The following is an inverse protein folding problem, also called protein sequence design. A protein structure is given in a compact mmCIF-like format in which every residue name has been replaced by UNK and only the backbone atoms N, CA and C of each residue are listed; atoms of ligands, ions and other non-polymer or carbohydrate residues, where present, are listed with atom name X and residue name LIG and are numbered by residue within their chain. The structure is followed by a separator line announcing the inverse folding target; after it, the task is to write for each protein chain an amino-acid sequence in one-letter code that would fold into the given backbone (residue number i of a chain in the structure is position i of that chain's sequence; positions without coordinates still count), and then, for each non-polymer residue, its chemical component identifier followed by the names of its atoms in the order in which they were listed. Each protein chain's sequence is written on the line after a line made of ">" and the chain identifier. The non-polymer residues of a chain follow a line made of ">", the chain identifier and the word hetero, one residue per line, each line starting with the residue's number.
data_IF_930590863866
#
_entry.id   IF_930590863866
#
_cell.length_a   1.000
_cell.length_b   1.000
_cell.length_c   1.000
_cell.angle_alpha   90.00
_cell.angle_beta   90.00
_cell.angle_gamma   90.00
#
_symmetry.space_group_name_H-M   'P 1'
#
loop_
_entity.id
_entity.type
_entity.pdbx_description
1 polymer ?
#
# COMPACT_ATOMS: atom_id res chain seq x y z
N UNK A 1 33.32 16.40 -7.75
CA UNK A 1 32.43 15.86 -6.83
C UNK A 1 31.27 16.79 -6.12
N UNK A 2 30.21 16.69 -6.70
CA UNK A 2 29.10 16.98 -5.81
C UNK A 2 28.67 16.24 -5.43
N UNK A 3 27.89 15.82 -3.86
CA UNK A 3 27.59 15.03 -3.35
C UNK A 3 25.80 14.95 -3.85
N UNK A 4 25.46 13.72 -4.22
CA UNK A 4 24.10 13.45 -4.57
C UNK A 4 23.26 13.16 -2.95
N UNK A 5 22.91 14.90 -2.78
CA UNK A 5 22.32 14.91 -1.37
C UNK A 5 20.80 14.06 -1.96
N UNK A 6 20.41 12.99 -1.96
CA UNK A 6 19.06 12.52 -2.55
C UNK A 6 17.71 12.40 -1.66
N UNK A 7 17.43 13.52 -1.29
CA UNK A 7 16.52 13.68 -0.27
C UNK A 7 15.18 13.11 -1.73
N UNK A 8 15.57 12.46 -2.79
CA UNK A 8 14.49 12.15 -3.89
C UNK A 8 13.33 11.22 -3.25
N UNK A 9 12.04 12.53 -3.60
CA UNK A 9 10.75 11.55 -3.73
C UNK A 9 9.83 10.51 -4.47
N UNK A 10 9.51 9.67 -4.18
CA UNK A 10 8.70 8.64 -4.82
C UNK A 10 7.50 8.82 -4.53
N UNK A 11 6.81 8.33 -6.30
CA UNK A 11 5.08 8.37 -5.59
C UNK A 11 4.84 7.16 -5.50
N UNK A 12 4.04 6.81 -4.33
CA UNK A 12 3.29 5.40 -4.12
C UNK A 12 1.60 5.41 -4.81
N UNK A 13 1.46 4.87 -5.59
CA UNK A 13 -0.49 4.59 -5.52
C UNK A 13 -0.52 3.33 -5.25
N UNK A 14 -1.64 4.11 -4.20
CA UNK A 14 -2.57 2.53 -3.65
C UNK A 14 -3.51 2.51 -4.30
N UNK A 15 -3.81 1.60 -5.00
CA UNK A 15 -5.40 1.26 -5.45
C UNK A 15 -5.97 0.33 -4.58
N UNK A 16 -7.44 0.71 -4.72
CA UNK A 16 -8.23 -0.62 -4.16
C UNK A 16 -9.06 -1.14 -5.52
N UNK A 17 -9.74 -2.58 -5.12
CA UNK A 17 -10.59 -3.47 -5.85
C UNK A 17 -12.41 -3.11 -5.77
N UNK A 18 -12.59 -3.16 -6.90
CA UNK A 18 -14.23 -2.80 -6.41
C UNK A 18 -14.99 -3.64 -5.84
N UNK A 19 -14.55 -4.60 -5.39
CA UNK A 19 -15.02 -5.66 -3.92
C UNK A 19 -14.76 -5.82 -3.04
N UNK A 20 -14.16 -5.01 -2.44
CA UNK A 20 -14.25 -4.18 -0.84
C UNK A 20 -15.28 -3.77 -0.96
N UNK A 21 -15.37 -4.28 1.22
CA UNK A 21 -16.72 -3.74 1.88
C UNK A 21 -16.18 -3.33 3.09
N UNK A 22 -16.10 -2.29 3.51
CA UNK A 22 -15.93 -0.18 2.78
C UNK A 22 -15.00 0.64 3.13
N UNK A 23 -15.36 1.41 2.85
CA UNK A 23 -14.70 2.45 3.02
C UNK A 23 -13.10 3.32 3.45
N UNK A 24 -12.48 2.51 1.84
CA UNK A 24 -11.41 3.80 1.64
C UNK A 24 -12.23 4.96 0.92
N UNK A 25 -11.94 6.14 2.12
CA UNK A 25 -12.00 7.57 1.61
C UNK A 25 -11.43 7.83 0.45
N UNK A 26 -11.14 7.04 -0.80
CA UNK A 26 -11.10 7.76 -1.96
C UNK A 26 -10.33 6.08 -2.63
N UNK A 27 -10.27 5.97 -3.79
CA UNK A 27 -10.13 4.58 -4.68
C UNK A 27 -8.76 4.53 -5.09
N UNK A 28 -8.01 5.90 -4.68
CA UNK A 28 -6.33 6.00 -5.29
C UNK A 28 -6.22 6.64 -4.27
N UNK A 29 -5.03 6.51 -3.55
CA UNK A 29 -3.95 7.40 -3.12
C UNK A 29 -2.50 7.56 -3.36
N UNK A 30 -2.19 8.87 -3.30
CA UNK A 30 -0.51 8.80 -3.51
C UNK A 30 0.10 9.50 -2.42
N UNK A 31 0.95 8.97 -2.21
CA UNK A 31 1.44 8.68 -1.06
C UNK A 31 3.73 9.17 -1.91
N UNK A 32 4.26 9.90 -0.95
CA UNK A 32 5.42 10.53 -1.12
C UNK A 32 6.64 9.61 -0.31
N UNK A 33 7.42 8.91 -0.71
CA UNK A 33 7.75 7.97 0.40
C UNK A 33 9.72 8.72 -0.51
N UNK A 34 10.26 8.91 1.20
CA UNK A 34 11.39 9.36 0.60
C UNK A 34 12.48 7.97 0.28
N UNK A 35 13.54 8.33 -0.39
CA UNK A 35 14.55 7.45 -1.21
C UNK A 35 15.49 6.68 0.28
N UNK A 36 15.75 7.67 1.13
CA UNK A 36 16.11 6.74 2.32
C UNK A 36 15.57 6.59 3.24
N UNK A 37 14.16 6.18 2.88
CA UNK A 37 13.56 5.43 4.03
C UNK A 37 14.32 3.87 3.90
N UNK A 38 14.27 3.08 4.91
CA UNK A 38 14.66 2.17 4.76
C UNK A 38 14.14 0.66 5.35
N UNK A 39 14.49 -0.50 4.76
CA UNK A 39 13.71 -1.67 4.71
C UNK A 39 12.73 -1.65 6.12
N UNK A 40 11.65 -2.12 6.76
CA UNK A 40 10.80 -1.84 7.30
C UNK A 40 10.34 -0.69 7.89
N UNK A 41 10.65 0.29 7.65
CA UNK A 41 9.75 1.42 7.99
C UNK A 41 8.60 1.64 6.91
N UNK A 42 7.26 2.12 7.89
CA UNK A 42 6.10 2.23 7.35
C UNK A 42 5.99 3.31 6.34
N UNK A 43 5.52 3.41 5.10
CA UNK A 43 5.09 4.29 4.01
C UNK A 43 4.01 4.39 3.69
N UNK A 44 3.16 3.66 4.86
CA UNK A 44 1.64 4.01 4.47
C UNK A 44 0.57 3.27 5.54
N UNK A 45 -0.69 4.09 5.85
CA UNK A 45 -1.42 2.78 6.49
C UNK A 45 -2.99 3.26 6.21
N UNK A 46 -3.19 1.98 5.56
CA UNK A 46 -4.42 1.71 4.81
C UNK A 46 -5.26 1.96 6.08
N UNK A 47 -6.66 2.64 6.12
CA UNK A 47 -7.74 2.23 7.14
C UNK A 47 -8.75 2.36 5.94
N UNK A 48 -9.32 1.06 6.40
CA UNK A 48 -10.58 0.99 6.39
C UNK A 48 -11.68 0.95 7.23
N UNK A 49 -11.69 1.99 8.19
CA UNK A 49 -12.66 1.91 8.97
C UNK A 49 -11.86 0.50 10.31
N UNK A 50 -13.43 1.11 11.34
CA UNK A 50 -13.78 -0.05 12.37
C UNK A 50 -14.10 -1.19 12.13
N UNK A 51 -13.38 -2.57 11.65
CA UNK A 51 -13.43 -3.42 11.45
C UNK A 51 -12.84 -4.74 11.59
N UNK A 52 -12.81 -6.07 11.69
CA UNK A 52 -11.75 -7.15 11.74
C UNK A 52 -11.36 -7.56 10.08
N UNK A 53 -10.99 -6.07 10.05
CA UNK A 53 -10.32 -6.01 7.52
C UNK A 53 -8.95 -7.37 7.84
N UNK A 54 -8.92 -8.19 6.58
CA UNK A 54 -7.75 -8.28 6.18
C UNK A 54 -6.92 -7.62 5.16
N UNK A 55 -5.80 -7.34 5.08
CA UNK A 55 -5.20 -6.90 4.09
C UNK A 55 -4.35 -7.65 3.32
N UNK A 56 -4.20 -7.47 1.38
CA UNK A 56 -3.61 -8.10 0.93
C UNK A 56 -2.89 -7.44 -0.22
N UNK A 57 -1.21 -7.12 -0.54
CA UNK A 57 -1.07 -7.08 -2.15
C UNK A 57 -1.57 -8.02 -2.75
N UNK A 58 -2.53 -7.64 -3.61
CA UNK A 58 -2.81 -8.07 -5.08
C UNK A 58 -1.64 -8.16 -6.12
N UNK A 59 -0.57 -6.92 -6.33
CA UNK A 59 0.41 -7.37 -7.72
C UNK A 59 1.46 -7.65 -7.18
N UNK A 60 1.97 -8.62 -8.05
CA UNK A 60 3.44 -9.55 -7.99
C UNK A 60 4.44 -9.05 -8.10
N UNK A 61 4.54 -8.13 -8.63
CA UNK A 61 5.58 -6.99 -9.18
C UNK A 61 6.28 -6.45 -8.20
N UNK A 62 5.55 -6.01 -7.06
CA UNK A 62 5.76 -4.95 -6.31
C UNK A 62 5.98 -5.78 -4.64
N UNK A 63 5.24 -7.00 -4.65
CA UNK A 63 5.78 -8.18 -3.05
C UNK A 63 7.02 -7.90 -2.71
N UNK A 64 8.02 -7.96 -3.63
CA UNK A 64 9.52 -7.37 -3.19
C UNK A 64 9.88 -6.04 -2.67
N UNK A 65 8.85 -5.30 -2.85
CA UNK A 65 9.41 -3.82 -2.28
C UNK A 65 8.92 -3.55 -1.58
N UNK A 66 7.81 -3.93 -1.44
CA UNK A 66 6.43 -3.53 -0.65
C UNK A 66 6.21 -5.11 0.15
N UNK A 67 5.55 -4.59 1.57
CA UNK A 67 4.71 -5.20 2.16
C UNK A 67 3.23 -4.55 2.81
N UNK A 68 2.36 -5.54 2.73
CA UNK A 68 1.27 -5.18 3.97
C UNK A 68 1.16 -6.42 5.31
N UNK A 69 0.92 -5.25 6.17
CA UNK A 69 0.73 -6.05 7.37
C UNK A 69 -1.15 -6.47 8.08
N UNK A 70 -1.36 -7.71 7.37
CA UNK A 70 -2.67 -8.42 6.93
C UNK A 70 -3.40 -7.71 8.11
N UNK A 71 -3.43 -7.60 9.60
CA UNK A 71 -4.53 -6.80 10.72
C UNK A 71 -4.33 -5.64 10.71
N UNK A 72 -3.32 -4.79 10.25
CA UNK A 72 -2.91 -3.07 10.31
C UNK A 72 -3.25 -2.68 9.67
N UNK A 73 -3.27 -3.16 8.39
CA UNK A 73 -3.13 -2.27 6.83
C UNK A 73 -1.88 -1.42 6.78
N UNK A 74 -0.82 -1.39 7.71
CA UNK A 74 0.18 -1.15 8.07
C UNK A 74 1.34 -1.32 6.19
N UNK A 75 1.31 -0.88 5.26
CA UNK A 75 2.57 -0.90 3.84
C UNK A 75 4.17 -0.79 4.54
N UNK A 76 4.47 -1.51 4.37
CA UNK A 76 5.77 -1.73 4.71
C UNK A 76 6.77 -1.62 3.50
N UNK A 77 8.30 -0.93 3.54
CA UNK A 77 9.83 -1.24 2.47
C UNK A 77 9.85 -2.42 3.01
N UNK A 78 10.56 -3.01 1.81
CA UNK A 78 11.31 -4.77 1.71
C UNK A 78 12.64 -4.27 1.14
N UNK A 79 12.79 -3.18 0.53
CA UNK A 79 14.25 -3.09 -0.35
C UNK A 79 14.05 -1.64 -0.12
N UNK A 80 15.32 -1.03 -0.09
CA UNK A 80 15.39 0.22 -0.41
C UNK A 80 15.36 0.77 -1.79
N UNK A 81 14.61 2.09 -1.80
CA UNK A 81 14.07 2.83 -3.28
C UNK A 81 15.54 3.35 -3.77
N UNK A 82 15.30 3.32 -5.21
CA UNK A 82 16.37 3.85 -6.05
C UNK A 82 15.19 4.69 -7.17
N UNK A 83 15.44 5.98 -6.84
CA UNK A 83 14.79 6.95 -8.18
C UNK A 83 15.21 7.26 -9.37
N UNK A 84 16.63 6.77 -9.57
CA UNK A 84 17.50 6.67 -10.70
C UNK A 84 16.46 6.01 -11.37
N UNK A 85 16.66 4.60 -10.85
CA UNK A 85 15.86 3.07 -11.87
C UNK A 85 14.47 3.35 -11.51
N UNK A 86 13.43 3.87 -10.46
CA UNK A 86 12.11 3.75 -10.81
C UNK A 86 11.55 4.57 -9.83
N UNK A 87 10.49 5.69 -10.28
CA UNK A 87 10.05 6.39 -9.32
C UNK A 87 8.89 6.78 -9.00
N UNK A 88 8.48 5.52 -9.65
CA UNK A 88 7.08 5.46 -9.49
C UNK A 88 6.41 4.13 -9.08
N UNK A 89 5.77 3.72 -8.26
CA UNK A 89 5.40 2.28 -7.82
C UNK A 89 3.69 2.57 -7.54
N UNK A 90 3.22 1.51 -7.73
CA UNK A 90 1.59 1.35 -7.75
C UNK A 90 1.42 -0.15 -7.22
N UNK A 91 0.84 -0.28 -6.15
CA UNK A 91 -0.14 -1.26 -5.35
C UNK A 91 -1.13 -1.21 -5.36
N UNK A 92 -1.82 -2.53 -5.54
CA UNK A 92 -2.84 -2.70 -5.77
C UNK A 92 -3.73 -3.70 -4.32
N UNK A 93 -3.99 -2.89 -3.61
CA UNK A 93 -4.70 -3.64 -2.09
C UNK A 93 -6.03 -4.07 -2.07
N UNK A 94 -6.41 -5.11 -1.49
CA UNK A 94 -7.63 -5.82 -1.20
C UNK A 94 -7.84 -6.07 0.31
N UNK A 95 -8.79 -4.82 0.89
CA UNK A 95 -9.40 -5.56 2.09
C UNK A 95 -10.63 -6.63 1.91
N UNK A 96 -10.94 -7.51 2.77
CA UNK A 96 -11.79 -8.65 3.48
C UNK A 96 -12.05 -8.11 4.93
N UNK A 97 -13.39 -8.12 5.12
CA UNK A 97 -13.93 -8.19 6.38
C UNK A 97 -13.99 -9.64 6.85
N UNK A 98 -14.00 -10.09 8.05
CA UNK A 98 -14.08 -11.51 8.53
C UNK A 98 -15.75 -11.76 8.75
N UNK A 99 -16.87 -10.98 8.38
CA UNK A 99 -18.07 -10.91 8.79
C UNK A 99 -18.48 -12.17 7.75
N UNK A 100 -19.15 -13.11 8.44
CA UNK A 100 -20.10 -13.81 7.89
C UNK A 100 -21.19 -14.16 7.60
N UNK A 101 -22.31 -13.98 6.71
CA UNK A 101 -21.83 -14.49 5.55
C UNK A 101 -21.73 -13.12 4.34
N UNK A 102 -20.87 -13.17 3.47
CA UNK A 102 -20.64 -11.86 3.05
C UNK A 102 -21.74 -11.57 2.31
N UNK A 103 -22.22 -10.48 2.12
CA UNK A 103 -23.43 -9.30 2.22
C UNK A 103 -23.46 -9.25 0.51
N UNK A 104 -23.26 -10.68 -0.19
CA UNK A 104 -24.32 -10.74 -0.96
C UNK A 104 -25.82 -10.74 -1.10
N UNK A 105 -26.37 -9.65 -0.73
CA UNK A 105 -27.85 -9.64 -0.52
C UNK A 105 -28.43 -9.36 -2.24
N UNK A 106 -28.23 -10.25 -3.40
CA UNK A 106 -29.16 -10.21 -4.35
C UNK A 106 -30.26 -10.62 -4.20
N UNK A 107 -31.02 -9.77 -3.85
CA UNK A 107 -32.21 -10.15 -4.09
C UNK A 107 -32.40 -9.54 -5.98
#
# INVERSE_FOLDING_TARGET
>A
NPSLSSTAKLWVTVADTPDSVPDFSKAVYTVEVAENAKPGDIVYKLDAGDGPFKYYLLNSDEIDSFSIDKNSGKIKLVKPLDSNYRNHYRLIVKSEDDSEPPKSDTA
#
